data_IF_900253398298
#
_entry.id   IF_900253398298
#
_cell.length_a   1.000
_cell.length_b   1.000
_cell.length_c   1.000
_cell.angle_alpha   90.00
_cell.angle_beta   90.00
_cell.angle_gamma   90.00
#
_symmetry.space_group_name_H-M   'P 1'
#
loop_
_entity.id
_entity.type
_entity.pdbx_description
1 polymer ?
#
# COMPACT_ATOMS: atom_id res chain seq x y z
N UNK A 1 -5.54 -4.00 1.30
CA UNK A 1 -3.68 -4.04 1.46
C UNK A 1 -3.48 -5.09 2.15
N UNK A 2 -2.01 -5.82 1.73
CA UNK A 2 -2.16 -6.93 1.84
C UNK A 2 -0.06 -6.89 1.57
N UNK A 3 0.34 -7.66 2.81
CA UNK A 3 1.81 -7.33 2.32
C UNK A 3 2.46 -8.68 1.72
N UNK A 4 2.28 -8.49 0.32
CA UNK A 4 1.69 -9.61 -0.73
C UNK A 4 2.05 -8.85 -1.95
N UNK A 5 2.40 -9.59 -3.38
CA UNK A 5 2.25 -8.50 -4.81
C UNK A 5 0.76 -7.82 -5.12
N UNK A 6 1.52 -6.42 -5.40
CA UNK A 6 0.41 -6.12 -5.40
C UNK A 6 -0.44 -6.27 -6.50
N UNK A 7 -0.10 -6.62 -7.15
CA UNK A 7 -0.72 -6.59 -9.09
C UNK A 7 -2.27 -7.83 -8.36
N UNK A 8 -2.26 -8.59 -8.41
CA UNK A 8 -3.26 -9.31 -7.57
C UNK A 8 -4.47 -8.82 -7.49
N UNK A 9 -4.18 -7.45 -6.61
CA UNK A 9 -5.45 -6.56 -6.52
C UNK A 9 -6.09 -5.75 -7.69
N UNK A 10 -5.53 -6.02 -8.18
CA UNK A 10 -6.07 -4.38 -9.43
C UNK A 10 -7.48 -5.06 -10.19
N UNK A 11 -7.81 -6.84 -10.07
CA UNK A 11 -9.53 -7.03 -10.43
C UNK A 11 -10.39 -6.61 -9.55
N UNK A 12 -10.18 -6.66 -8.26
CA UNK A 12 -10.93 -6.07 -7.29
C UNK A 12 -11.09 -4.26 -7.47
N UNK A 13 -10.07 -3.65 -7.17
CA UNK A 13 -9.71 -2.48 -6.76
C UNK A 13 -9.84 -1.79 -8.03
N UNK A 14 -10.12 -1.74 -9.28
CA UNK A 14 -9.70 -1.48 -10.72
C UNK A 14 -8.86 0.01 -11.36
N UNK A 15 -8.62 0.27 -11.96
CA UNK A 15 -7.58 1.67 -12.73
C UNK A 15 -7.66 2.33 -11.91
N UNK A 16 -8.84 2.75 -10.94
CA UNK A 16 -9.13 4.12 -9.92
C UNK A 16 -8.94 3.86 -8.77
N UNK A 17 -8.88 2.33 -8.41
CA UNK A 17 -8.48 2.22 -7.08
C UNK A 17 -6.69 2.46 -7.00
N UNK A 18 -6.78 1.86 -4.97
CA UNK A 18 -5.10 1.98 -4.82
C UNK A 18 -4.96 0.70 -4.00
N UNK A 19 -3.68 0.45 -4.18
CA UNK A 19 -2.98 -0.82 -4.04
C UNK A 19 -1.81 -0.40 -2.72
N UNK A 20 -1.64 -0.89 -1.79
CA UNK A 20 -0.83 -1.08 -0.61
C UNK A 20 -0.11 -2.34 -0.87
N UNK A 21 0.95 -2.77 -1.02
CA UNK A 21 1.27 -4.25 -1.35
C UNK A 21 2.53 -4.11 -2.15
N UNK A 22 3.17 -5.12 -1.90
CA UNK A 22 4.97 -5.28 -2.32
C UNK A 22 4.85 -5.21 -4.07
N UNK A 23 5.61 -4.80 -4.74
CA UNK A 23 6.35 -4.85 -5.83
C UNK A 23 7.67 -5.36 -6.18
N UNK A 24 8.64 -5.56 -5.02
CA UNK A 24 9.42 -6.68 -5.05
C UNK A 24 9.84 -7.30 -4.32
N UNK A 25 11.04 -7.71 -3.73
CA UNK A 25 11.48 -8.24 -2.80
C UNK A 25 11.32 -8.37 -1.44
N UNK A 26 11.73 -8.84 -0.43
CA UNK A 26 12.06 -8.17 0.86
C UNK A 26 13.25 -7.41 0.99
N UNK A 27 13.88 -6.99 2.55
CA UNK A 27 15.09 -6.79 2.66
C UNK A 27 15.29 -7.27 4.18
N UNK A 28 16.61 -7.57 4.35
CA UNK A 28 17.05 -8.15 5.85
C UNK A 28 17.00 -7.38 7.02
N UNK A 29 15.74 -6.96 7.86
CA UNK A 29 15.26 -6.03 8.80
C UNK A 29 14.13 -6.40 9.87
N UNK A 30 14.43 -6.04 10.47
CA UNK A 30 13.29 -6.33 12.01
C UNK A 30 11.99 -5.65 11.37
N UNK A 31 11.16 -6.24 11.92
CA UNK A 31 9.67 -6.18 10.58
C UNK A 31 8.98 -4.91 10.94
N UNK A 32 9.35 -4.15 12.42
CA UNK A 32 8.85 -2.80 12.93
C UNK A 32 9.82 -1.89 11.74
N UNK A 33 10.76 -1.87 11.36
CA UNK A 33 11.37 -1.43 10.06
C UNK A 33 11.31 -1.44 9.04
N UNK A 34 10.82 -2.87 8.57
CA UNK A 34 10.45 -2.84 7.31
C UNK A 34 9.07 -2.59 6.74
N UNK A 35 7.74 -2.62 7.85
CA UNK A 35 6.32 -2.22 7.50
C UNK A 35 6.57 -0.75 7.21
N UNK A 36 7.22 0.01 7.86
CA UNK A 36 7.55 1.56 7.28
C UNK A 36 7.96 1.83 6.05
N UNK A 37 9.05 1.11 5.69
CA UNK A 37 9.84 0.89 4.67
C UNK A 37 9.27 0.29 3.54
N UNK A 38 8.67 -0.30 3.30
CA UNK A 38 7.92 -0.63 2.02
C UNK A 38 6.45 -0.07 2.42
N UNK A 39 6.06 1.52 3.01
CA UNK A 39 4.94 1.63 3.03
C UNK A 39 3.86 1.52 3.69
N UNK A 40 3.86 0.73 4.70
CA UNK A 40 2.77 -0.53 5.20
C UNK A 40 2.57 0.98 6.60
N UNK A 41 2.26 1.99 6.32
CA UNK A 41 2.10 3.34 7.76
C UNK A 41 0.68 3.59 7.45
N UNK A 42 0.29 3.99 8.60
CA UNK A 42 -1.13 4.62 8.64
C UNK A 42 -1.27 6.05 7.73
N UNK A 43 -0.20 6.65 7.99
CA UNK A 43 -0.28 8.08 6.78
C UNK A 43 0.06 7.63 5.54
N UNK A 44 0.40 6.62 4.87
CA UNK A 44 0.04 6.26 3.49
C UNK A 44 -1.21 5.86 3.31
N UNK A 45 -1.76 4.74 4.05
CA UNK A 45 -3.02 4.51 4.56
C UNK A 45 -3.91 5.07 3.62
N UNK A 46 -4.16 6.52 4.80
CA UNK A 46 -5.38 7.58 5.05
C UNK A 46 -5.00 8.33 3.78
N UNK A 47 -3.42 8.41 2.72
CA UNK A 47 -2.98 9.64 1.87
C UNK A 47 -3.53 8.83 1.01
N UNK A 48 -3.92 7.68 0.61
CA UNK A 48 -3.90 6.92 -0.62
C UNK A 48 -5.71 6.73 -0.53
N UNK A 49 -6.54 6.28 0.46
CA UNK A 49 -7.68 6.41 1.18
C UNK A 49 -8.15 7.78 0.56
N UNK A 50 -7.82 9.14 0.99
CA UNK A 50 -8.48 9.86 0.48
C UNK A 50 -8.25 10.28 -0.97
N UNK A 51 -7.24 10.48 -1.85
CA UNK A 51 -7.11 10.11 -2.89
C UNK A 51 -8.24 9.35 -3.93
N UNK A 52 -8.42 7.81 -3.40
CA UNK A 52 -9.51 7.54 -4.06
C UNK A 52 -10.95 8.16 -3.90
N UNK A 53 -10.85 8.66 -2.33
CA UNK A 53 -12.30 9.33 -2.54
C UNK A 53 -12.45 10.42 -2.97
N UNK A 54 -11.07 10.81 -3.76
CA UNK A 54 -11.26 13.11 -4.15
C UNK A 54 -11.73 13.57 -2.72
N UNK A 55 -10.67 13.36 -1.58
CA UNK A 55 -10.96 14.27 -0.26
C UNK A 55 -9.87 14.97 -0.32
N UNK A 56 -10.17 16.41 -0.57
CA UNK A 56 -9.38 17.34 -0.04
C UNK A 56 -8.77 17.56 1.02
N UNK A 57 -7.78 17.31 1.90
CA UNK A 57 -7.13 18.10 3.09
C UNK A 57 -7.27 19.84 3.34
#
# INVERSE_FOLDING_TARGET
>A
MEAGIADYWYKYVGLKGAIIGMTGYGESAPADKLFPYFGFTVENIVEKARRVLNIKG
#
